data_IF_691394475263
#
_entry.id   IF_691394475263
#
_cell.length_a   1.000
_cell.length_b   1.000
_cell.length_c   1.000
_cell.angle_alpha   90.00
_cell.angle_beta   90.00
_cell.angle_gamma   90.00
#
_symmetry.space_group_name_H-M   'P 1'
#
loop_
_entity.id
_entity.type
_entity.pdbx_description
1 polymer ?
#
# COMPACT_ATOMS: atom_id res chain seq x y z
N UNK A 1 -35.68 -0.19 29.33
CA UNK A 1 -35.82 -0.49 27.71
C UNK A 1 -34.70 -0.19 27.59
N UNK A 2 -33.01 -0.22 27.20
CA UNK A 2 -32.25 -0.07 26.06
C UNK A 2 -31.28 -0.92 26.34
N UNK A 3 -30.24 -1.36 24.91
CA UNK A 3 -30.56 -0.09 23.81
C UNK A 3 -30.71 -0.76 22.34
N UNK A 4 -30.99 0.03 21.38
CA UNK A 4 -31.40 -0.13 20.37
C UNK A 4 -29.99 -0.18 19.88
N UNK A 5 -29.39 -1.00 19.04
CA UNK A 5 -28.27 -0.87 17.58
C UNK A 5 -28.66 0.09 16.96
N UNK A 6 -27.40 0.98 16.88
CA UNK A 6 -27.73 2.06 15.60
C UNK A 6 -26.52 2.52 15.55
N UNK A 7 -25.63 1.76 14.37
CA UNK A 7 -25.06 2.62 13.75
C UNK A 7 -23.42 3.13 14.44
N UNK A 8 -23.05 1.75 14.96
CA UNK A 8 -21.18 2.08 15.49
C UNK A 8 -20.85 1.59 13.73
N UNK A 9 -20.93 2.22 12.84
CA UNK A 9 -20.30 1.60 11.28
C UNK A 9 -19.13 1.62 11.01
N UNK A 10 -17.76 0.65 12.07
CA UNK A 10 -16.85 0.77 12.12
C UNK A 10 -15.74 2.10 11.61
N UNK A 11 -15.54 2.82 12.91
CA UNK A 11 -14.35 3.25 12.71
C UNK A 11 -13.17 2.74 12.41
N UNK A 12 -13.34 3.05 11.10
CA UNK A 12 -11.87 2.34 10.51
C UNK A 12 -10.81 2.89 10.69
N UNK A 13 -9.97 2.77 11.49
CA UNK A 13 -9.29 3.79 11.92
C UNK A 13 -8.55 4.30 10.83
N UNK A 14 -8.01 5.40 10.39
CA UNK A 14 -7.83 6.74 9.75
C UNK A 14 -6.54 5.53 8.85
N UNK A 15 -5.52 5.04 9.85
CA UNK A 15 -4.13 4.29 9.45
C UNK A 15 -5.03 2.88 8.91
N UNK A 16 -6.19 2.85 9.17
CA UNK A 16 -6.29 1.21 8.36
C UNK A 16 -7.26 1.55 7.08
N UNK A 17 -7.68 2.87 6.95
CA UNK A 17 -8.53 3.38 5.18
C UNK A 17 -7.31 3.10 4.61
N UNK A 18 -6.27 4.63 5.01
CA UNK A 18 -5.19 4.60 4.05
C UNK A 18 -4.18 2.83 4.03
N UNK A 19 -4.42 2.08 4.82
CA UNK A 19 -3.63 1.11 4.63
C UNK A 19 -4.21 0.29 3.66
N UNK A 20 -5.41 0.36 2.99
CA UNK A 20 -6.40 -0.65 2.21
C UNK A 20 -6.28 0.18 0.88
N UNK A 21 -6.03 1.44 0.82
CA UNK A 21 -5.60 2.27 -0.38
C UNK A 21 -4.22 2.06 -0.41
N UNK A 22 -3.04 1.93 -0.08
CA UNK A 22 -1.78 1.42 -0.13
C UNK A 22 -1.78 -0.13 -0.84
N UNK A 23 -2.67 -0.69 -0.04
CA UNK A 23 -2.48 -2.14 -0.78
C UNK A 23 -3.35 -2.38 -1.99
N UNK A 24 -4.24 -1.41 -2.40
CA UNK A 24 -4.59 -1.65 -3.33
C UNK A 24 -3.59 -1.37 -4.72
N UNK A 25 -2.99 -0.52 -4.00
CA UNK A 25 -2.06 0.08 -5.38
C UNK A 25 -0.36 -1.23 -5.19
N UNK A 26 -0.50 -1.54 -3.90
CA UNK A 26 0.69 -2.79 -3.86
C UNK A 26 0.48 -3.77 -4.14
N UNK A 27 -0.98 -4.15 -4.88
CA UNK A 27 -1.54 -5.22 -5.35
C UNK A 27 -1.65 -5.20 -6.81
N UNK A 28 -1.63 -3.88 -7.48
CA UNK A 28 -1.72 -3.05 -8.79
C UNK A 28 -0.18 -3.15 -9.58
N UNK A 29 0.71 -3.17 -7.88
CA UNK A 29 2.42 -2.76 -8.25
C UNK A 29 2.96 -3.96 -8.65
N UNK A 30 2.65 -5.44 -7.78
CA UNK A 30 3.16 -6.42 -7.93
C UNK A 30 2.40 -7.45 -9.42
N UNK A 31 1.16 -6.95 -9.72
CA UNK A 31 0.86 -7.25 -11.22
C UNK A 31 1.73 -6.46 -12.17
N UNK A 32 2.30 -5.27 -12.25
CA UNK A 32 3.10 -4.40 -12.74
C UNK A 32 4.09 -4.91 -12.91
N UNK A 33 5.04 -5.20 -12.05
CA UNK A 33 5.90 -5.98 -11.99
C UNK A 33 6.53 -6.86 -12.56
N UNK A 34 5.52 -8.59 -12.41
CA UNK A 34 5.30 -9.27 -12.75
C UNK A 34 5.51 -9.09 -14.54
N UNK A 35 4.29 -8.12 -14.82
CA UNK A 35 4.32 -7.89 -16.23
C UNK A 35 5.23 -7.51 -16.79
N UNK A 36 6.35 -6.42 -15.56
CA UNK A 36 7.61 -6.02 -16.85
C UNK A 36 8.76 -8.01 -16.49
N UNK A 37 8.46 -8.33 -15.83
CA UNK A 37 8.75 -10.18 -15.85
C UNK A 37 10.29 -9.54 -14.33
N UNK A 38 10.00 -8.69 -13.94
CA UNK A 38 10.80 -8.42 -12.36
C UNK A 38 9.73 -8.92 -11.43
N UNK A 39 10.68 -10.45 -11.06
CA UNK A 39 10.22 -11.99 -10.37
C UNK A 39 10.26 -10.90 -8.90
N UNK A 40 12.11 -10.70 -8.70
CA UNK A 40 12.68 -9.78 -7.69
C UNK A 40 11.70 -8.68 -6.79
N UNK A 41 11.48 -8.10 -7.78
CA UNK A 41 10.41 -6.54 -6.98
C UNK A 41 9.06 -7.48 -6.50
N UNK A 42 8.58 -8.73 -6.93
CA UNK A 42 7.58 -9.62 -7.11
C UNK A 42 7.61 -10.07 -5.41
N UNK A 43 9.10 -11.00 -5.24
CA UNK A 43 9.03 -11.64 -4.55
C UNK A 43 9.50 -10.15 -2.93
N UNK A 44 10.23 -9.47 -3.17
CA UNK A 44 10.24 -8.50 -2.13
C UNK A 44 8.61 -7.60 -1.62
N UNK A 45 7.78 -8.04 -2.65
CA UNK A 45 6.26 -7.13 -1.91
C UNK A 45 6.05 -8.15 -1.20
N UNK A 46 6.26 -9.56 -1.39
CA UNK A 46 5.54 -10.74 -0.99
C UNK A 46 6.31 -10.86 0.39
N UNK A 47 7.44 -10.70 0.69
CA UNK A 47 8.50 -10.73 2.05
C UNK A 47 7.87 -9.46 3.03
N UNK A 48 7.99 -8.00 2.24
CA UNK A 48 7.91 -7.11 3.22
C UNK A 48 5.77 -7.03 3.73
N UNK A 49 4.82 -7.55 3.15
CA UNK A 49 3.51 -8.02 3.34
C UNK A 49 3.40 -8.87 3.99
N UNK A 50 4.26 -9.69 3.79
CA UNK A 50 4.76 -11.24 5.17
C UNK A 50 5.08 -10.31 6.36
N UNK A 51 6.36 -9.66 6.41
CA UNK A 51 6.91 -8.94 7.24
C UNK A 51 6.37 -7.81 8.22
N UNK A 52 5.16 -7.76 7.55
CA UNK A 52 3.81 -6.75 8.05
C UNK A 52 2.33 -7.27 8.68
N UNK A 53 2.94 -8.45 8.44
CA UNK A 53 1.58 -9.81 8.93
C UNK A 53 0.40 -9.69 8.28
N UNK A 54 0.30 -9.52 7.19
CA UNK A 54 -0.32 -8.68 5.79
C UNK A 54 -0.36 -10.19 5.18
N UNK A 55 -1.35 -10.87 4.92
CA UNK A 55 -1.47 -12.33 4.64
C UNK A 55 -2.53 -12.36 2.95
N UNK A 56 -2.02 -11.64 1.64
CA UNK A 56 -2.54 -11.69 0.61
C UNK A 56 -2.91 -13.12 0.00
N UNK A 57 -4.39 -13.18 0.12
CA UNK A 57 -4.61 -14.31 -1.07
C UNK A 57 -5.14 -13.73 -2.41
N UNK A 58 -4.98 -14.66 -3.02
CA UNK A 58 -5.25 -14.05 -4.64
C UNK A 58 -6.55 -15.16 -4.74
N UNK A 59 -7.33 -14.20 -5.58
CA UNK A 59 -8.47 -14.49 -5.83
C UNK A 59 -9.28 -14.71 -7.13
N UNK A 60 -9.85 -14.75 -7.53
CA UNK A 60 -10.38 -15.18 -9.19
C UNK A 60 -10.97 -13.66 -9.68
N UNK A 61 -10.85 -12.50 -8.78
CA UNK A 61 -10.82 -10.94 -9.21
C UNK A 61 -10.74 -10.19 -8.70
N UNK A 62 -9.33 -10.67 -8.00
CA UNK A 62 -8.20 -9.88 -7.87
C UNK A 62 -7.60 -10.50 -6.66
N UNK A 63 -6.68 -9.76 -5.61
CA UNK A 63 -6.04 -10.28 -4.81
C UNK A 63 -6.83 -9.31 -3.14
N UNK A 64 -7.17 -10.31 -2.40
CA UNK A 64 -7.17 -9.72 -1.22
C UNK A 64 -6.24 -9.88 -0.30
N UNK A 65 -6.50 -9.37 1.40
CA UNK A 65 -5.52 -9.69 2.17
C UNK A 65 -6.62 -8.80 3.06
N UNK A 66 -6.27 -9.78 4.22
CA UNK A 66 -6.25 -9.83 5.54
C UNK A 66 -4.88 -9.66 6.69
N UNK A 67 -5.37 -9.34 7.84
CA UNK A 67 -4.19 -8.77 9.06
C UNK A 67 -3.50 -7.56 8.57
N UNK A 68 -2.57 -7.48 9.25
CA UNK A 68 -1.73 -6.49 9.58
C UNK A 68 -1.30 -5.83 11.12
N UNK A 69 -0.08 -6.19 11.40
CA UNK A 69 0.67 -5.58 12.77
C UNK A 69 -0.29 -3.95 12.97
N UNK A 70 -0.06 -3.36 14.31
CA UNK A 70 0.04 -1.57 14.44
C UNK A 70 1.05 -0.99 13.13
N UNK A 71 1.94 -1.44 12.82
CA UNK A 71 3.09 -0.67 11.85
C UNK A 71 2.53 -0.88 10.50
N UNK A 72 1.73 -2.10 10.38
CA UNK A 72 1.96 -2.37 8.83
C UNK A 72 1.67 -1.78 7.96
N UNK A 73 1.25 -0.28 8.11
CA UNK A 73 0.78 0.45 6.66
C UNK A 73 2.24 1.15 7.01
N UNK A 74 3.01 1.23 8.50
CA UNK A 74 4.08 1.89 8.09
C UNK A 74 5.50 1.17 6.63
N UNK A 75 5.56 -0.27 7.68
CA UNK A 75 6.14 -1.25 6.44
C UNK A 75 5.85 -1.44 5.22
N UNK A 76 4.52 -1.27 5.10
CA UNK A 76 4.06 -1.37 3.51
C UNK A 76 4.44 -0.24 2.81
N UNK A 77 4.26 1.02 3.49
CA UNK A 77 4.54 2.47 2.76
C UNK A 77 6.49 2.63 2.75
N UNK A 78 7.05 1.89 3.50
CA UNK A 78 8.63 1.51 3.38
C UNK A 78 8.58 0.93 1.95
N UNK A 79 8.21 0.00 1.84
CA UNK A 79 8.16 -0.61 0.44
C UNK A 79 7.73 0.51 -0.55
N UNK A 80 6.26 0.83 -0.79
CA UNK A 80 6.28 1.58 -1.84
C UNK A 80 6.85 2.95 -1.98
N UNK A 81 8.10 3.42 -1.14
CA UNK A 81 8.92 4.02 -1.49
C UNK A 81 10.12 3.98 -1.92
N UNK A 82 10.45 2.60 -2.18
CA UNK A 82 11.29 2.22 -2.06
C UNK A 82 11.19 1.70 -3.79
N UNK A 83 10.11 1.08 -4.26
CA UNK A 83 9.86 0.85 -5.08
C UNK A 83 9.80 2.19 -5.96
N UNK A 84 9.47 3.03 -5.52
CA UNK A 84 9.28 4.51 -6.78
C UNK A 84 10.70 5.15 -6.92
N UNK A 85 11.47 4.92 -6.35
CA UNK A 85 13.20 4.95 -6.05
C UNK A 85 13.59 4.03 -7.51
N UNK A 86 13.21 3.03 -6.89
CA UNK A 86 13.60 1.73 -8.32
C UNK A 86 13.00 1.97 -9.55
N UNK A 87 11.78 2.12 -9.57
CA UNK A 87 10.77 2.81 -10.69
C UNK A 87 11.47 3.94 -11.92
N UNK A 88 11.94 4.65 -10.69
CA UNK A 88 12.40 6.14 -11.24
C UNK A 88 14.15 5.77 -11.76
N UNK A 89 14.96 4.92 -10.87
CA UNK A 89 16.16 4.62 -11.51
C UNK A 89 15.85 3.86 -12.52
N UNK A 90 15.03 3.18 -13.42
CA UNK A 90 14.71 2.44 -13.95
C UNK A 90 13.77 3.30 -15.39
N UNK A 91 13.96 4.79 -14.82
CA UNK A 91 12.90 5.67 -15.92
C UNK A 91 12.03 5.42 -16.21
N UNK A 92 11.30 4.38 -15.65
CA UNK A 92 9.94 4.27 -15.75
C UNK A 92 8.51 4.79 -15.05
N UNK A 93 8.67 6.33 -15.60
CA UNK A 93 8.11 7.56 -15.13
C UNK A 93 6.48 7.21 -14.86
N UNK A 94 5.73 6.29 -15.91
CA UNK A 94 4.72 5.76 -15.52
C UNK A 94 4.48 5.15 -14.44
N UNK A 95 5.01 4.24 -13.91
CA UNK A 95 4.96 3.12 -12.78
C UNK A 95 5.12 4.09 -11.71
N UNK A 96 5.89 5.07 -11.98
CA UNK A 96 6.10 6.43 -10.27
C UNK A 96 4.93 7.13 -10.46
N UNK A 97 4.47 7.79 -11.57
CA UNK A 97 3.10 7.95 -11.74
C UNK A 97 2.13 7.41 -11.13
N UNK A 98 1.71 5.90 -11.18
CA UNK A 98 0.89 5.03 -10.86
C UNK A 98 0.85 5.13 -9.31
N UNK A 99 2.17 4.83 -8.90
CA UNK A 99 2.49 4.91 -7.15
C UNK A 99 1.98 6.01 -6.37
N UNK A 100 2.10 7.75 -7.45
CA UNK A 100 2.10 8.90 -6.70
C UNK A 100 0.21 9.09 -6.89
N UNK A 101 -0.11 8.34 -8.01
CA UNK A 101 -1.80 8.80 -7.96
C UNK A 101 -2.30 7.80 -7.06
N UNK A 102 -1.94 6.20 -6.96
CA UNK A 102 -2.56 5.71 -5.69
C UNK A 102 -2.48 5.63 -4.18
N UNK A 103 -0.97 6.13 -4.13
CA UNK A 103 -0.99 7.15 -2.81
C UNK A 103 -2.09 8.26 -2.38
N UNK A 104 -1.96 9.13 -3.42
CA UNK A 104 -2.93 10.47 -2.88
C UNK A 104 -4.60 9.40 -3.18
N UNK A 105 -4.76 8.66 -3.90
CA UNK A 105 -6.32 8.09 -3.34
C UNK A 105 -6.59 6.97 -2.79
N UNK A 106 -5.71 6.73 -1.86
CA UNK A 106 -5.19 6.21 -0.57
C UNK A 106 -4.94 7.55 0.82
N UNK A 107 -5.62 8.37 0.03
CA UNK A 107 -5.38 9.28 0.79
C UNK A 107 -3.90 9.60 2.08
N UNK A 108 -2.64 9.39 1.00
CA UNK A 108 -1.68 9.42 1.57
C UNK A 108 -0.31 10.93 0.74
N UNK A 109 -0.39 11.72 1.65
CA UNK A 109 0.83 13.27 0.58
C UNK A 109 1.99 12.11 1.07
N UNK A 110 2.25 12.08 0.03
CA UNK A 110 4.30 11.85 -0.37
C UNK A 110 5.26 13.26 -0.36
N UNK A 111 5.88 13.86 0.23
CA UNK A 111 6.57 14.98 0.61
C UNK A 111 8.06 14.47 0.15
N UNK A 112 8.50 14.37 -1.06
CA UNK A 112 9.83 14.38 -1.54
C UNK A 112 10.60 15.53 -1.10
N UNK A 113 11.23 15.68 0.78
CA UNK A 113 12.53 16.76 0.45
C UNK A 113 13.70 16.33 0.61
N UNK A 114 14.72 17.14 0.62
CA UNK A 114 15.99 17.21 0.60
C UNK A 114 16.62 15.73 1.36
N UNK A 115 15.72 15.86 2.95
CA UNK A 115 16.70 14.92 4.09
C UNK A 115 15.58 13.24 3.74
N UNK A 116 15.12 13.28 2.52
CA UNK A 116 14.24 11.57 2.28
C UNK A 116 13.37 12.03 2.20
N UNK A 117 12.17 11.33 1.63
CA UNK A 117 10.94 10.94 1.33
C UNK A 117 10.09 10.80 3.16
N UNK A 118 9.07 11.91 2.99
CA UNK A 118 7.83 11.81 4.28
C UNK A 118 7.08 11.76 3.00
N UNK A 119 6.06 11.07 4.93
CA UNK A 119 4.04 10.96 3.85
C UNK A 119 3.69 11.12 5.32
N UNK A 120 2.72 11.08 4.36
CA UNK A 120 1.21 11.72 5.71
C UNK A 120 0.01 11.08 5.57
N UNK A 121 -1.22 10.17 5.98
CA UNK A 121 -2.31 10.15 6.27
C UNK A 121 -3.01 11.11 6.02
N UNK A 122 -3.69 11.28 4.75
CA UNK A 122 -4.98 11.86 5.77
C UNK A 122 -5.69 11.41 6.20
N UNK A 123 -6.51 11.88 7.68
CA UNK A 123 -7.09 10.99 8.64
C UNK A 123 -8.83 11.74 8.40
#
# INVERSE_FOLDING_TARGET
FQPGDGADTAQASAGGQALAGVMALVLELRQAVRAARDFAASDRIRDALTGAGITVKDAKDGAAWEGGADDALERVMALVLALRAEVRARKDFATSDRIRDGLAKAGIAVNDGKDGVTWTAAG
#
